data_IF_612859121620
#
_entry.id   IF_612859121620
#
_cell.length_a   1.000
_cell.length_b   1.000
_cell.length_c   1.000
_cell.angle_alpha   90.00
_cell.angle_beta   90.00
_cell.angle_gamma   90.00
#
_symmetry.space_group_name_H-M   'P 1'
#
loop_
_entity.id
_entity.type
_entity.pdbx_description
1 polymer ?
#
# COMPACT_ATOMS: atom_id res chain seq x y z
N UNK A 1 27.89 1.44 -50.64
CA UNK A 1 27.46 0.18 -49.47
C UNK A 1 27.19 1.12 -48.15
N UNK A 2 25.81 1.64 -47.83
CA UNK A 2 25.65 2.20 -46.68
C UNK A 2 25.04 1.29 -45.99
N UNK A 3 25.82 0.78 -44.63
CA UNK A 3 25.19 0.65 -43.55
C UNK A 3 24.31 1.49 -42.39
N UNK A 4 23.18 1.21 -42.47
CA UNK A 4 22.45 2.33 -41.77
C UNK A 4 22.28 1.14 -40.47
N UNK A 5 23.31 1.86 -38.76
CA UNK A 5 22.81 1.25 -37.94
C UNK A 5 21.51 1.68 -37.17
N UNK A 6 20.80 0.90 -37.41
CA UNK A 6 19.60 0.95 -36.29
C UNK A 6 20.46 1.08 -35.29
N UNK A 7 19.68 1.98 -33.98
CA UNK A 7 19.92 1.88 -33.06
C UNK A 7 19.24 1.30 -32.25
N UNK A 8 19.30 0.90 -31.03
CA UNK A 8 18.33 -0.32 -30.39
C UNK A 8 17.24 0.80 -29.66
N UNK A 9 16.28 0.57 -30.87
CA UNK A 9 14.87 1.34 -30.01
C UNK A 9 14.60 0.90 -28.49
N UNK A 10 15.22 1.96 -27.90
CA UNK A 10 14.72 1.42 -26.42
C UNK A 10 13.20 1.09 -26.32
N UNK A 11 12.82 0.28 -26.33
CA UNK A 11 11.09 -0.21 -26.27
C UNK A 11 10.99 0.04 -24.97
N UNK A 12 10.09 0.86 -25.08
CA UNK A 12 9.13 1.65 -23.87
C UNK A 12 9.11 0.88 -22.67
N UNK A 13 10.14 0.44 -21.46
CA UNK A 13 9.58 0.11 -20.40
C UNK A 13 8.26 -0.08 -19.48
N UNK A 14 7.49 -0.05 -20.38
CA UNK A 14 5.96 -0.49 -19.95
C UNK A 14 6.09 -1.50 -18.79
N UNK A 15 6.06 -0.56 -17.20
CA UNK A 15 6.00 -1.55 -15.89
C UNK A 15 5.55 -3.29 -15.87
N UNK A 16 5.66 -4.19 -16.71
CA UNK A 16 5.37 -5.25 -16.01
C UNK A 16 6.46 -6.06 -15.07
N UNK A 17 6.11 -5.23 -14.15
CA UNK A 17 7.28 -6.16 -13.08
C UNK A 17 6.33 -6.24 -11.84
N UNK A 18 5.22 -7.27 -11.67
CA UNK A 18 4.65 -7.48 -10.48
C UNK A 18 5.02 -8.92 -10.11
N UNK A 19 6.68 -9.68 -9.79
CA UNK A 19 6.29 -10.07 -8.71
C UNK A 19 6.53 -10.01 -6.88
N UNK A 20 6.83 -8.98 -6.78
CA UNK A 20 7.23 -8.33 -5.17
C UNK A 20 5.36 -8.22 -4.33
N UNK A 21 4.98 -7.68 -5.22
CA UNK A 21 3.68 -7.25 -4.22
C UNK A 21 3.23 -8.97 -3.73
N UNK A 22 3.21 -10.06 -4.57
CA UNK A 22 3.01 -11.15 -3.89
C UNK A 22 3.78 -11.65 -2.60
N UNK A 23 4.80 -11.78 -2.50
CA UNK A 23 6.24 -11.58 -1.57
C UNK A 23 5.78 -10.75 -0.37
N UNK A 24 5.84 -9.28 -0.85
CA UNK A 24 5.05 -8.91 0.36
C UNK A 24 3.76 -9.38 1.33
N UNK A 25 2.67 -9.50 0.49
CA UNK A 25 1.06 -9.97 0.61
C UNK A 25 1.13 -11.51 1.30
N UNK A 26 1.90 -11.84 1.13
CA UNK A 26 2.73 -13.62 1.71
C UNK A 26 3.08 -13.37 2.67
N UNK A 27 4.14 -12.52 3.20
CA UNK A 27 4.96 -12.63 4.24
C UNK A 27 4.11 -11.40 5.43
N UNK A 28 3.25 -10.46 4.63
CA UNK A 28 2.29 -9.86 6.18
C UNK A 28 1.44 -11.46 6.17
N UNK A 29 0.63 -12.19 5.50
CA UNK A 29 -0.54 -13.21 6.18
C UNK A 29 0.55 -13.99 7.07
N UNK A 30 1.81 -14.42 6.94
CA UNK A 30 2.43 -15.23 7.66
C UNK A 30 2.83 -14.61 9.14
N UNK A 31 3.60 -13.41 9.36
CA UNK A 31 3.28 -12.43 10.14
C UNK A 31 1.92 -12.35 11.25
N UNK A 32 0.82 -11.91 10.05
CA UNK A 32 -0.45 -12.00 10.96
C UNK A 32 -0.81 -13.59 11.63
N UNK A 33 -1.00 -14.75 10.93
CA UNK A 33 -0.89 -15.81 11.53
C UNK A 33 0.28 -16.03 12.56
N UNK A 34 1.18 -15.70 12.75
CA UNK A 34 2.19 -16.28 13.85
C UNK A 34 1.84 -15.02 14.78
N UNK A 35 1.46 -13.77 14.74
CA UNK A 35 1.19 -13.00 15.70
C UNK A 35 -0.44 -13.14 16.81
N UNK A 36 -1.25 -14.07 15.92
CA UNK A 36 -2.58 -14.32 16.50
C UNK A 36 -2.50 -15.71 16.84
N UNK A 37 -1.75 -16.34 16.37
CA UNK A 37 -0.98 -17.73 17.17
C UNK A 37 -0.01 -17.67 18.72
N UNK A 38 0.11 -16.23 18.58
CA UNK A 38 1.14 -15.87 19.90
C UNK A 38 2.77 -16.30 19.79
N UNK A 39 2.86 -16.68 18.18
CA UNK A 39 4.06 -17.50 17.80
C UNK A 39 5.45 -16.58 17.69
N UNK A 40 5.33 -15.34 18.68
CA UNK A 40 6.51 -14.62 18.82
C UNK A 40 7.75 -14.53 17.99
N UNK A 41 8.35 -15.41 18.33
CA UNK A 41 9.88 -16.16 18.10
C UNK A 41 9.89 -15.92 16.59
N UNK A 42 8.62 -16.84 15.72
CA UNK A 42 8.74 -16.96 14.64
C UNK A 42 8.58 -15.76 13.75
N UNK A 43 7.05 -15.34 14.33
CA UNK A 43 6.84 -13.79 14.17
C UNK A 43 8.14 -12.94 13.70
N UNK A 44 8.92 -12.39 14.43
CA UNK A 44 10.31 -12.19 14.73
C UNK A 44 11.10 -12.39 13.37
N UNK A 45 11.22 -13.54 13.71
CA UNK A 45 12.11 -13.85 12.24
C UNK A 45 11.58 -13.68 10.84
N UNK A 46 10.50 -14.29 10.75
CA UNK A 46 9.56 -13.62 9.85
C UNK A 46 9.63 -12.14 8.96
N UNK A 47 9.25 -11.43 10.25
CA UNK A 47 10.05 -9.55 9.84
C UNK A 47 11.20 -9.57 9.41
N UNK A 48 12.32 -10.25 10.44
CA UNK A 48 13.63 -9.83 10.07
C UNK A 48 13.89 -10.08 8.72
N UNK A 49 13.76 -11.19 8.63
CA UNK A 49 13.97 -11.81 6.80
C UNK A 49 13.33 -11.86 5.73
N UNK A 50 11.76 -11.15 6.32
CA UNK A 50 11.16 -11.41 5.32
C UNK A 50 10.90 -10.45 4.06
N UNK A 51 10.07 -10.28 3.08
CA UNK A 51 10.18 -9.45 1.71
C UNK A 51 9.08 -8.02 2.14
N UNK A 52 8.70 -8.09 3.40
CA UNK A 52 7.52 -6.94 4.23
C UNK A 52 9.24 -6.00 4.81
N UNK A 53 10.10 -5.93 5.44
CA UNK A 53 10.71 -5.61 6.43
C UNK A 53 11.83 -4.73 5.27
N UNK A 54 12.01 -5.80 4.26
CA UNK A 54 13.29 -5.03 3.03
C UNK A 54 12.71 -3.71 2.14
N UNK A 55 11.00 -4.09 1.71
CA UNK A 55 10.48 -3.08 1.59
C UNK A 55 10.36 -2.15 2.48
N UNK A 56 9.79 -2.03 3.56
CA UNK A 56 9.68 -1.44 4.48
C UNK A 56 11.12 -0.17 5.04
N UNK A 57 12.16 -0.64 4.83
CA UNK A 57 13.58 -0.32 4.47
C UNK A 57 13.78 0.56 3.46
N UNK A 58 13.40 0.16 2.05
CA UNK A 58 13.46 0.97 1.07
C UNK A 58 12.64 1.96 1.00
N UNK A 59 11.67 2.47 1.72
CA UNK A 59 10.40 3.15 1.84
C UNK A 59 11.06 4.19 3.21
N UNK A 60 11.71 3.75 4.13
CA UNK A 60 11.88 4.72 5.29
C UNK A 60 11.56 6.34 5.41
N UNK A 61 11.93 6.75 3.82
CA UNK A 61 11.92 8.43 3.95
C UNK A 61 10.40 8.38 3.46
N UNK A 62 9.68 7.86 3.11
CA UNK A 62 8.10 8.25 3.02
C UNK A 62 7.10 7.70 4.06
N UNK A 63 7.77 6.99 5.18
CA UNK A 63 7.35 6.28 6.58
C UNK A 63 7.58 7.21 7.47
N UNK A 64 6.78 7.06 8.69
CA UNK A 64 7.06 7.74 9.94
C UNK A 64 8.36 7.09 10.68
N UNK A 65 8.84 8.27 10.85
CA UNK A 65 10.34 7.55 11.68
C UNK A 65 9.93 6.94 12.47
N UNK A 66 11.35 5.81 12.53
CA UNK A 66 11.11 4.57 13.80
C UNK A 66 10.27 3.66 13.41
N UNK A 67 9.69 3.71 12.70
CA UNK A 67 8.57 2.23 12.15
C UNK A 67 8.91 0.83 11.98
N UNK A 68 10.35 0.59 11.32
CA UNK A 68 11.01 -0.15 11.80
C UNK A 68 11.26 -0.90 12.70
N UNK A 69 12.27 -0.08 13.87
CA UNK A 69 12.75 -0.28 15.00
C UNK A 69 11.46 -0.48 15.69
N UNK A 70 10.45 0.25 15.63
CA UNK A 70 9.34 0.07 16.75
C UNK A 70 8.70 -0.97 16.40
N UNK A 71 8.15 -1.83 14.77
CA UNK A 71 7.74 -3.33 14.74
C UNK A 71 8.41 -4.13 15.18
N UNK A 72 9.92 -4.15 14.96
CA UNK A 72 11.03 -5.36 15.51
C UNK A 72 10.95 -5.09 17.00
N UNK A 73 10.78 -3.99 17.73
CA UNK A 73 10.84 -3.77 19.31
C UNK A 73 9.65 -4.57 19.78
N UNK A 74 8.10 -3.90 19.52
CA UNK A 74 6.97 -4.97 19.77
C UNK A 74 7.34 -6.34 19.38
N UNK A 75 7.87 -6.65 18.17
CA UNK A 75 7.95 -8.59 18.37
C UNK A 75 8.75 -8.71 18.90
N UNK A 76 9.79 -8.28 19.62
CA UNK A 76 10.46 -8.54 20.89
C UNK A 76 10.20 -8.80 21.70
N UNK A 77 9.00 -8.06 22.01
CA UNK A 77 8.34 -7.36 23.64
C UNK A 77 7.18 -8.19 23.76
N UNK A 78 7.06 -9.38 22.70
CA UNK A 78 5.41 -10.18 22.69
C UNK A 78 4.59 -9.42 22.55
N UNK A 79 4.70 -7.74 22.36
CA UNK A 79 3.24 -6.74 21.95
C UNK A 79 2.83 -7.12 20.56
N UNK A 80 1.56 -7.98 20.40
CA UNK A 80 0.97 -8.00 19.29
C UNK A 80 -0.08 -6.68 19.12
N UNK A 81 -0.82 -6.55 19.46
CA UNK A 81 -1.60 -5.15 19.67
C UNK A 81 -0.35 -3.69 18.78
N UNK A 82 0.50 -3.89 19.08
CA UNK A 82 1.26 -2.85 18.92
C UNK A 82 2.70 -3.12 17.47
N UNK A 83 2.99 -4.22 17.66
CA UNK A 83 3.34 -4.77 16.21
C UNK A 83 2.02 -4.92 14.80
N UNK A 84 1.13 -5.10 15.11
CA UNK A 84 0.02 -5.38 14.66
C UNK A 84 -0.29 -3.31 13.99
N UNK A 85 -0.38 -2.75 14.64
CA UNK A 85 -0.12 -1.50 14.47
C UNK A 85 0.79 -0.66 13.52
N UNK A 86 2.56 -1.23 14.07
CA UNK A 86 3.14 -0.83 12.94
C UNK A 86 3.24 -1.28 11.60
N UNK A 87 3.03 -2.64 11.32
CA UNK A 87 2.60 -3.64 10.13
C UNK A 87 1.51 -2.88 9.31
N UNK A 88 0.12 -2.68 10.26
CA UNK A 88 -1.03 -1.54 9.52
C UNK A 88 -0.63 -0.23 8.98
N UNK A 89 0.39 0.38 9.84
CA UNK A 89 0.35 1.48 9.35
C UNK A 89 1.17 1.32 7.80
N UNK A 90 2.61 0.60 8.10
CA UNK A 90 3.21 -0.14 6.42
C UNK A 90 2.29 -0.23 5.71
N UNK A 91 1.34 -1.08 5.32
CA UNK A 91 0.52 -1.55 4.56
C UNK A 91 -0.26 -0.35 3.96
N UNK A 92 -0.88 0.68 4.94
CA UNK A 92 -1.66 1.62 4.96
C UNK A 92 -0.97 2.48 3.73
N UNK A 93 0.24 2.45 4.43
CA UNK A 93 1.36 3.94 3.14
C UNK A 93 1.52 3.04 1.96
N UNK A 94 2.05 1.73 1.79
CA UNK A 94 1.38 1.28 0.48
C UNK A 94 0.26 1.30 -0.64
N UNK A 95 -0.67 1.27 -0.06
CA UNK A 95 -2.26 1.48 -0.63
C UNK A 95 -2.23 3.22 -1.27
N UNK A 96 -1.81 4.38 -0.04
CA UNK A 96 -1.76 6.02 -0.03
C UNK A 96 -0.90 5.72 -1.17
N UNK A 97 0.44 5.30 -1.35
CA UNK A 97 1.41 5.46 -2.63
C UNK A 97 0.93 4.93 -3.38
N UNK A 98 0.54 3.59 -3.58
CA UNK A 98 -0.68 3.27 -5.01
C UNK A 98 -1.42 4.21 -5.25
N UNK A 99 -2.38 4.82 -4.38
CA UNK A 99 -3.37 5.94 -5.25
C UNK A 99 -2.62 7.79 -5.50
N UNK A 100 -1.77 7.56 -4.83
CA UNK A 100 -0.51 8.66 -6.05
C UNK A 100 -0.14 8.79 -6.50
N UNK A 101 0.47 7.58 -6.87
CA UNK A 101 0.99 6.75 -7.98
C UNK A 101 0.44 6.99 -8.86
N UNK A 102 -1.28 6.76 -8.67
CA UNK A 102 -2.47 6.28 -9.71
C UNK A 102 -2.95 7.69 -10.53
N UNK A 103 -3.17 8.51 -9.53
CA UNK A 103 -3.36 10.12 -10.05
C UNK A 103 -1.91 10.63 -10.82
N UNK A 104 -1.31 10.68 -10.33
CA UNK A 104 -0.09 11.19 -11.51
C UNK A 104 0.57 10.31 -12.75
N UNK A 105 -0.31 8.97 -12.77
CA UNK A 105 0.29 8.39 -13.85
C UNK A 105 -1.57 8.32 -14.77
N UNK A 106 -2.36 8.74 -14.28
CA UNK A 106 -3.19 9.48 -14.99
C UNK A 106 -3.63 10.51 -15.49
N UNK A 107 -2.99 11.15 -14.75
CA UNK A 107 -2.79 12.95 -15.47
C UNK A 107 -2.00 12.74 -16.83
N UNK A 108 -0.62 11.98 -16.62
CA UNK A 108 0.01 11.98 -17.89
C UNK A 108 -0.32 10.62 -18.93
N UNK A 109 -1.32 10.03 -18.59
CA UNK A 109 -1.37 9.12 -19.71
C UNK A 109 -2.59 9.99 -20.98
N UNK A 110 -2.32 8.65 -22.01
CA UNK A 110 -3.26 9.24 -23.09
C UNK A 110 -4.87 8.74 -22.83
N UNK A 111 -5.80 9.30 -23.66
CA UNK A 111 -7.18 9.18 -23.21
C UNK A 111 -7.57 7.43 -23.11
N UNK A 112 -6.67 6.80 -24.50
CA UNK A 112 -7.07 5.18 -24.61
C UNK A 112 -6.28 4.40 -23.64
N UNK A 113 -5.30 4.39 -23.02
CA UNK A 113 -5.17 4.12 -21.47
C UNK A 113 -5.58 4.12 -20.32
N UNK A 114 -6.02 5.47 -20.18
CA UNK A 114 -6.12 5.81 -18.48
C UNK A 114 -7.31 4.92 -18.28
N UNK A 115 -8.33 3.78 -19.07
CA UNK A 115 -9.15 2.98 -18.04
C UNK A 115 -8.39 2.05 -17.53
N UNK A 116 -7.48 1.54 -18.33
CA UNK A 116 -6.37 0.12 -18.20
C UNK A 116 -6.12 0.24 -17.47
N UNK A 117 -5.00 1.40 -16.96
CA UNK A 117 -4.33 2.14 -16.00
C UNK A 117 -4.79 2.12 -14.71
N UNK A 118 -6.14 3.12 -14.76
CA UNK A 118 -6.61 3.08 -13.35
C UNK A 118 -7.61 1.62 -12.87
N UNK A 119 -7.88 0.80 -14.08
CA UNK A 119 -8.27 -0.66 -13.36
C UNK A 119 -7.22 -1.55 -12.65
N UNK A 120 -6.26 -1.05 -13.06
CA UNK A 120 -4.92 -1.79 -12.54
C UNK A 120 -4.54 -1.42 -11.17
N UNK A 121 -4.13 -0.24 -11.57
CA UNK A 121 -4.19 0.56 -9.37
C UNK A 121 -5.28 0.54 -8.67
N UNK A 122 -6.35 0.48 -8.84
CA UNK A 122 -7.59 -0.22 -8.23
C UNK A 122 -7.24 -1.55 -7.39
N UNK A 123 -7.09 -2.10 -8.55
CA UNK A 123 -7.22 -3.83 -8.11
C UNK A 123 -5.50 -3.97 -7.28
N UNK A 124 -4.46 -2.96 -7.14
CA UNK A 124 -3.24 -2.97 -6.81
C UNK A 124 -3.31 -2.21 -4.92
N UNK A 125 -4.22 -1.63 -5.25
CA UNK A 125 -4.78 -0.42 -3.82
C UNK A 125 -5.31 -1.15 -3.32
N UNK A 126 -6.56 -2.10 -3.56
CA UNK A 126 -7.56 -2.49 -2.98
C UNK A 126 -6.89 -4.24 -2.23
N UNK A 127 -5.90 -5.23 -3.56
CA UNK A 127 -5.02 -6.16 -2.68
C UNK A 127 -4.23 -5.44 -1.65
N UNK A 128 -4.03 -4.70 -1.21
CA UNK A 128 -2.85 -4.04 -0.34
C UNK A 128 -3.86 -3.66 0.82
N UNK A 129 -5.15 -2.70 0.57
CA UNK A 129 -5.95 -2.13 1.57
C UNK A 129 -6.70 -3.75 2.49
N UNK A 130 -7.29 -4.47 1.67
CA UNK A 130 -7.60 -5.43 2.36
C UNK A 130 -7.07 -6.23 3.28
N UNK A 131 -6.03 -5.81 3.45
CA UNK A 131 -4.80 -7.07 4.28
C UNK A 131 -5.24 -6.81 5.62
N UNK A 132 -5.74 -5.21 5.88
CA UNK A 132 -5.82 -4.61 6.92
C UNK A 132 -6.84 -3.78 7.09
N UNK A 133 -8.17 -3.98 6.13
CA UNK A 133 -9.15 -2.93 6.51
C UNK A 133 -9.74 -3.28 7.59
N UNK A 134 -10.05 -4.45 8.05
CA UNK A 134 -10.49 -4.98 9.24
C UNK A 134 -9.68 -4.05 10.77
N UNK A 135 -8.19 -3.81 10.55
CA UNK A 135 -7.79 -3.17 11.32
C UNK A 135 -8.14 -1.78 11.47
N UNK A 136 -7.91 -1.35 10.22
CA UNK A 136 -8.15 0.44 9.98
C UNK A 136 -9.62 0.55 10.62
N UNK A 137 -10.77 -0.51 10.35
CA UNK A 137 -12.27 -0.66 10.78
C UNK A 137 -11.79 -0.63 12.12
N UNK A 138 -10.92 -1.09 13.25
CA UNK A 138 -11.36 -0.98 14.69
C UNK A 138 -10.92 0.58 14.96
N UNK A 139 -10.07 0.77 14.37
CA UNK A 139 -9.16 2.10 14.99
C UNK A 139 -9.37 2.90 14.20
N UNK A 140 -10.32 3.24 13.02
CA UNK A 140 -10.94 4.34 12.37
C UNK A 140 -11.49 4.00 11.77
N UNK A 141 -13.10 3.62 11.48
CA UNK A 141 -14.29 3.14 11.13
C UNK A 141 -14.43 4.51 10.03
N UNK A 142 -14.34 5.79 10.15
CA UNK A 142 -14.49 7.03 9.59
C UNK A 142 -13.79 6.75 8.35
N UNK A 143 -12.42 6.31 8.86
CA UNK A 143 -11.35 6.51 7.32
C UNK A 143 -11.88 5.00 6.64
N UNK A 144 -12.14 4.23 7.32
CA UNK A 144 -12.20 3.21 6.63
C UNK A 144 -13.44 2.60 5.49
N UNK A 145 -14.66 3.62 6.36
CA UNK A 145 -15.76 4.01 5.62
C UNK A 145 -15.54 4.57 4.26
N UNK A 146 -14.55 5.91 4.71
CA UNK A 146 -14.42 6.59 2.95
C UNK A 146 -13.57 6.21 2.09
N UNK A 147 -12.74 5.10 2.39
CA UNK A 147 -11.89 4.42 1.93
C UNK A 147 -12.87 3.65 0.93
N UNK A 148 -13.71 2.76 1.32
CA UNK A 148 -14.24 1.93 0.53
C UNK A 148 -15.50 2.39 -0.41
N UNK A 149 -15.84 3.83 0.15
CA UNK A 149 -17.04 4.70 -0.98
C UNK A 149 -16.24 5.01 -1.79
N UNK A 150 -14.83 5.64 -1.55
CA UNK A 150 -14.26 6.56 -2.50
C UNK A 150 -13.40 5.12 -3.88
N UNK A 151 -13.17 3.87 -3.11
CA UNK A 151 -13.23 3.06 -3.65
C UNK A 151 -13.80 2.53 -4.78
N UNK A 152 -15.55 2.36 -4.37
CA UNK A 152 -16.89 1.46 -4.55
C UNK A 152 -17.05 2.63 -5.99
N UNK A 153 -17.19 3.88 -5.41
CA UNK A 153 -17.10 4.91 -6.64
C UNK A 153 -16.12 5.14 -7.69
N UNK A 154 -14.77 4.82 -7.61
CA UNK A 154 -13.56 4.89 -8.36
C UNK A 154 -13.82 3.74 -9.44
N UNK A 155 -13.78 2.16 -9.14
CA UNK A 155 -14.44 1.29 -9.93
C UNK A 155 -15.68 1.14 -10.50
N UNK A 156 -16.66 1.74 -9.96
CA UNK A 156 -17.68 2.06 -10.77
C UNK A 156 -17.14 2.97 -12.22
N UNK A 157 -16.47 3.77 -12.23
CA UNK A 157 -16.29 4.70 -13.49
C UNK A 157 -15.17 3.92 -14.37
N UNK A 158 -14.31 2.68 -13.90
CA UNK A 158 -13.40 2.13 -14.51
C UNK A 158 -14.55 0.77 -14.75
N UNK A 159 -15.21 0.63 -14.35
CA UNK A 159 -16.50 -0.45 -14.93
C UNK A 159 -17.63 -0.10 -16.06
N UNK A 160 -18.14 1.26 -15.77
CA UNK A 160 -19.03 1.95 -16.55
C UNK A 160 -18.97 1.85 -18.09
N UNK A 161 -20.06 1.87 -19.20
CA UNK A 161 -19.69 1.66 -20.16
C UNK A 161 -20.56 2.79 -21.44
N UNK A 162 -20.27 3.84 -21.43
CA UNK A 162 -18.23 4.32 -21.53
C UNK A 162 -17.34 4.46 -20.29
N UNK A 163 -16.31 4.08 -20.40
CA UNK A 163 -15.56 3.84 -18.91
C UNK A 163 -15.32 5.40 -18.73
N UNK A 164 -15.27 6.28 -17.81
CA UNK A 164 -14.93 7.55 -17.27
C UNK A 164 -14.06 7.57 -16.43
N UNK A 165 -12.86 7.36 -16.77
CA UNK A 165 -11.29 7.86 -15.95
C UNK A 165 -11.04 8.78 -16.05
N UNK A 166 -11.18 9.84 -16.10
CA UNK A 166 -11.22 11.29 -16.21
C UNK A 166 -11.48 11.53 -14.57
N UNK A 167 -12.98 10.54 -14.16
CA UNK A 167 -13.97 11.08 -12.82
C UNK A 167 -12.60 10.15 -12.05
N UNK A 168 -11.71 9.33 -11.86
CA UNK A 168 -10.87 8.83 -10.63
C UNK A 168 -10.19 9.71 -9.95
N UNK A 169 -9.65 11.12 -10.43
CA UNK A 169 -9.25 11.75 -9.61
C UNK A 169 -9.43 12.39 -8.12
N UNK A 170 -10.65 12.28 -8.16
CA UNK A 170 -11.18 13.09 -7.01
C UNK A 170 -11.98 11.60 -5.71
N UNK A 171 -11.94 9.92 -6.58
CA UNK A 171 -11.79 8.94 -5.55
C UNK A 171 -10.62 9.13 -5.23
N UNK A 172 -9.38 9.32 -5.75
CA UNK A 172 -8.06 8.60 -5.42
C UNK A 172 -7.27 9.85 -4.36
N UNK A 173 -7.89 10.94 -4.66
CA UNK A 173 -7.90 12.00 -3.33
C UNK A 173 -8.43 11.38 -2.25
N UNK A 174 -9.63 11.45 -2.07
CA UNK A 174 -9.97 11.11 -1.23
C UNK A 174 -9.49 9.69 -0.52
N UNK A 175 -9.20 8.61 -1.18
CA UNK A 175 -8.81 7.58 -0.59
C UNK A 175 -6.92 7.94 0.13
N UNK A 176 -6.49 8.68 -0.47
CA UNK A 176 -5.06 8.90 -0.23
C UNK A 176 -5.33 10.14 0.65
N UNK A 177 -5.93 11.05 1.00
CA UNK A 177 -6.08 11.57 2.39
C UNK A 177 -6.61 11.11 4.08
N UNK A 178 -7.91 10.01 3.24
CA UNK A 178 -8.13 8.95 4.44
C UNK A 178 -7.46 8.49 4.95
N UNK A 179 -6.39 7.28 4.19
CA UNK A 179 -4.96 6.90 4.99
C UNK A 179 -4.52 7.15 5.02
N UNK A 180 -3.68 8.92 4.46
CA UNK A 180 -2.70 9.78 5.36
C UNK A 180 -3.47 10.06 6.79
N UNK A 181 -4.58 10.68 6.82
CA UNK A 181 -5.01 10.24 8.43
C UNK A 181 -4.62 9.20 9.01
N UNK A 182 -5.08 7.51 8.94
CA UNK A 182 -4.51 6.56 9.45
C UNK A 182 -3.46 6.40 9.62
N UNK A 183 -2.09 7.17 9.42
CA UNK A 183 -0.85 6.69 9.07
C UNK A 183 -1.14 7.89 10.29
N UNK A 184 -1.15 9.40 10.06
CA UNK A 184 -0.77 10.28 10.85
C UNK A 184 -1.49 9.98 12.93
N UNK A 185 -2.77 9.42 12.69
CA UNK A 185 -3.38 9.08 14.06
C UNK A 185 -2.58 7.92 14.79
N UNK A 186 -2.40 6.83 14.16
CA UNK A 186 -2.12 5.56 14.59
C UNK A 186 -0.21 5.64 14.92
N UNK A 187 0.53 6.80 14.53
CA UNK A 187 1.54 7.30 14.75
C UNK A 187 1.84 8.10 15.74
N UNK A 188 0.81 8.89 15.94
CA UNK A 188 0.45 9.68 17.39
C UNK A 188 0.64 8.49 18.86
N UNK A 189 -0.61 7.65 18.86
CA UNK A 189 -0.96 7.18 19.73
C UNK A 189 0.45 6.59 20.47
N UNK A 190 1.62 6.11 19.70
CA UNK A 190 2.80 5.45 20.16
C UNK A 190 3.70 6.56 21.17
N UNK A 191 3.63 7.89 20.69
CA UNK A 191 4.53 9.08 20.99
C UNK A 191 3.76 9.09 22.44
N UNK A 192 2.70 9.20 22.93
CA UNK A 192 1.69 9.27 24.11
C UNK A 192 2.76 8.35 25.21
N UNK A 193 1.90 7.25 24.92
CA UNK A 193 2.59 6.19 25.72
C UNK A 193 4.26 5.98 26.31
N UNK A 194 4.92 6.67 25.91
CA UNK A 194 6.34 6.84 26.30
C UNK A 194 7.35 7.84 26.54
N UNK A 195 5.86 8.71 27.25
CA UNK A 195 6.05 10.11 27.94
C UNK A 195 5.88 9.91 29.61
#
# INVERSE_FOLDING_TARGET
MIAAYAAPTFAHHVGAYTPRDNEISTNFKQLKFSLEARKFEVALRLYDEGALRKELRARAGRLPRGLDDDVRAALQRGDAPEAERGLMVFVVALARDLALEADRQLAAARADARAAIGRKFLEAIWRYYNLVDFLVTQRNARAATTVRLAFDEAEGYVKAAPPAPERLGEPLRRIVHALTGVIETSSQSARRDSS
#
